data_IF_871559878123
#
_entry.id   IF_871559878123
#
_cell.length_a   1.000
_cell.length_b   1.000
_cell.length_c   1.000
_cell.angle_alpha   90.00
_cell.angle_beta   90.00
_cell.angle_gamma   90.00
#
_symmetry.space_group_name_H-M   'P 1'
#
loop_
_entity.id
_entity.type
_entity.pdbx_description
1 polymer ?
#
# COMPACT_ATOMS: atom_id res chain seq x y z
N UNK A 1 19.13 -7.87 -71.18
CA UNK A 1 18.10 -8.15 -70.29
C UNK A 1 18.48 -8.81 -69.06
N UNK A 2 18.21 -9.36 -67.94
CA UNK A 2 18.53 -9.48 -66.37
C UNK A 2 19.55 -9.35 -65.92
N UNK A 3 19.42 -8.71 -64.88
CA UNK A 3 18.26 -8.78 -63.31
C UNK A 3 19.17 -7.87 -62.23
N UNK A 4 18.99 -7.09 -61.95
CA UNK A 4 19.63 -6.51 -60.53
C UNK A 4 18.96 -7.43 -59.46
N UNK A 5 19.76 -8.24 -58.65
CA UNK A 5 19.52 -8.85 -57.14
C UNK A 5 19.54 -7.76 -56.26
N UNK A 6 18.84 -6.55 -55.74
CA UNK A 6 18.59 -6.20 -54.80
C UNK A 6 18.37 -7.29 -53.47
N UNK A 7 19.65 -7.59 -52.37
CA UNK A 7 19.38 -8.23 -51.66
C UNK A 7 18.84 -7.44 -50.35
N UNK A 8 17.64 -7.34 -50.15
CA UNK A 8 17.26 -6.46 -48.92
C UNK A 8 17.75 -7.31 -47.55
N UNK A 9 18.51 -6.52 -47.23
CA UNK A 9 18.89 -7.48 -45.98
C UNK A 9 17.63 -6.52 -44.77
N UNK A 10 16.97 -7.27 -44.48
CA UNK A 10 16.00 -6.63 -43.29
C UNK A 10 16.32 -6.70 -42.11
N UNK A 11 16.83 -6.20 -41.68
CA UNK A 11 17.73 -6.49 -40.01
C UNK A 11 16.48 -5.74 -39.56
N UNK A 12 15.36 -7.16 -38.91
CA UNK A 12 14.53 -7.04 -38.23
C UNK A 12 15.50 -6.96 -36.61
N UNK A 13 15.79 -5.63 -36.41
CA UNK A 13 15.61 -5.24 -34.48
C UNK A 13 14.63 -5.34 -34.25
N UNK A 14 14.37 -6.71 -33.18
CA UNK A 14 13.72 -6.89 -32.70
C UNK A 14 14.12 -5.26 -31.39
N UNK A 15 13.25 -4.18 -31.46
CA UNK A 15 13.50 -3.44 -30.51
C UNK A 15 12.38 -4.40 -28.96
N UNK A 16 12.98 -5.52 -28.53
CA UNK A 16 13.21 -5.42 -27.16
C UNK A 16 13.87 -4.37 -26.86
N UNK A 17 12.65 -3.13 -26.18
CA UNK A 17 12.66 -2.32 -25.21
C UNK A 17 12.79 -2.77 -24.27
N UNK A 18 13.76 -2.88 -23.50
CA UNK A 18 14.45 -3.77 -21.60
C UNK A 18 13.43 -2.42 -21.38
N UNK A 19 12.30 -2.47 -20.88
CA UNK A 19 11.16 -1.61 -19.39
C UNK A 19 12.96 -1.22 -18.74
N UNK A 20 13.35 -0.31 -18.47
CA UNK A 20 13.99 0.47 -17.56
C UNK A 20 13.58 -0.23 -16.28
N UNK A 21 14.54 -1.00 -15.38
CA UNK A 21 13.77 -1.07 -13.92
C UNK A 21 14.45 -0.26 -13.03
N UNK A 22 13.56 0.74 -12.47
CA UNK A 22 14.29 1.54 -11.25
C UNK A 22 14.09 0.80 -9.68
N UNK A 23 15.53 0.47 -9.17
CA UNK A 23 15.35 -0.22 -8.26
C UNK A 23 16.28 0.71 -7.28
N UNK A 24 16.09 0.64 -6.15
CA UNK A 24 16.63 1.41 -5.02
C UNK A 24 16.59 0.83 -3.95
N UNK A 25 17.97 -0.18 -3.46
CA UNK A 25 17.84 -0.67 -2.37
C UNK A 25 17.07 -1.60 -2.59
N UNK A 26 15.91 -2.15 -0.99
CA UNK A 26 15.55 -3.02 -1.47
C UNK A 26 13.74 -2.64 -1.72
N UNK A 27 13.64 -1.36 -2.49
CA UNK A 27 12.90 -0.57 -2.95
C UNK A 27 12.84 -0.67 -4.57
N UNK A 28 12.12 -1.90 -5.14
CA UNK A 28 11.66 -2.18 -6.64
C UNK A 28 10.30 -0.98 -7.01
N UNK A 29 10.87 0.24 -7.69
CA UNK A 29 9.90 1.55 -8.36
C UNK A 29 8.93 0.54 -9.35
N UNK A 30 9.45 0.02 -9.67
CA UNK A 30 9.00 -0.42 -11.18
C UNK A 30 7.89 -1.25 -10.67
N UNK A 31 8.02 -2.56 -10.16
CA UNK A 31 7.10 -2.89 -8.98
C UNK A 31 5.76 -2.70 -8.21
N UNK A 32 6.26 -1.55 -7.23
CA UNK A 32 5.41 -0.55 -6.83
C UNK A 32 4.18 0.16 -7.71
N UNK A 33 5.13 0.61 -8.82
CA UNK A 33 4.11 1.34 -9.94
C UNK A 33 3.12 0.57 -10.39
N UNK A 34 2.82 -0.60 -10.33
CA UNK A 34 1.97 -1.69 -10.92
C UNK A 34 0.95 -1.44 -9.79
N UNK A 35 1.03 -1.20 -8.77
CA UNK A 35 0.25 -1.73 -7.98
C UNK A 35 -0.50 -0.64 -7.03
N UNK A 36 -0.08 0.73 -7.79
CA UNK A 36 -1.17 1.79 -7.88
C UNK A 36 -1.51 2.51 -9.07
N UNK A 37 -2.50 3.60 -8.73
CA UNK A 37 -3.35 4.25 -10.48
C UNK A 37 -2.13 4.22 -10.75
N UNK A 38 -2.18 5.05 -12.07
CA UNK A 38 -1.17 5.94 -12.80
C UNK A 38 -1.65 7.35 -12.75
N UNK A 39 -0.42 8.21 -12.35
CA UNK A 39 -0.05 9.89 -11.65
C UNK A 39 -0.01 9.74 -10.63
N UNK A 40 0.21 8.12 -9.72
CA UNK A 40 0.59 8.34 -8.10
C UNK A 40 2.22 8.91 -8.15
N UNK A 41 2.99 9.45 -7.47
CA UNK A 41 3.66 10.36 -7.36
C UNK A 41 4.55 9.08 -5.80
N UNK A 42 5.43 8.87 -6.58
CA UNK A 42 6.56 7.87 -5.27
C UNK A 42 7.55 8.68 -4.68
N UNK A 43 8.02 8.76 -3.93
CA UNK A 43 9.07 9.47 -3.39
C UNK A 43 10.18 8.29 -3.69
N UNK A 44 11.43 8.64 -3.58
CA UNK A 44 12.88 8.25 -4.32
C UNK A 44 13.02 7.90 -2.13
N UNK A 45 13.70 6.83 -2.22
CA UNK A 45 14.91 6.54 -0.77
C UNK A 45 16.05 6.42 -0.86
N UNK A 46 16.48 7.23 -1.70
CA UNK A 46 17.89 7.84 -2.05
C UNK A 46 18.45 9.14 -2.37
N UNK A 47 17.40 9.87 -2.78
CA UNK A 47 17.32 11.15 -2.75
C UNK A 47 15.83 11.90 -2.71
N UNK A 48 15.73 13.22 -2.08
CA UNK A 48 14.59 13.93 -2.24
C UNK A 48 14.55 14.92 -3.25
N UNK A 49 15.45 15.44 -4.07
CA UNK A 49 15.79 15.61 -5.14
C UNK A 49 14.86 15.50 -6.42
N UNK A 50 14.53 13.98 -6.38
CA UNK A 50 13.43 13.63 -7.41
C UNK A 50 13.00 12.89 -6.78
N UNK A 51 11.76 12.35 -7.51
CA UNK A 51 10.21 11.74 -7.22
C UNK A 51 10.13 11.07 -8.48
N UNK A 52 9.35 9.34 -8.59
CA UNK A 52 8.81 8.76 -9.49
C UNK A 52 7.25 9.22 -9.74
N UNK A 53 7.04 9.39 -10.89
CA UNK A 53 5.60 9.39 -11.49
C UNK A 53 5.15 8.00 -12.29
N UNK A 54 4.62 7.13 -11.26
CA UNK A 54 3.44 6.10 -12.10
C UNK A 54 3.03 6.47 -13.18
N UNK A 55 3.37 6.07 -14.52
CA UNK A 55 2.62 5.94 -15.62
C UNK A 55 2.30 3.90 -16.09
N UNK A 56 1.43 4.26 -17.12
CA UNK A 56 0.94 3.21 -17.94
C UNK A 56 2.25 1.58 -18.25
N UNK A 57 3.63 2.72 -18.79
CA UNK A 57 4.73 2.35 -19.34
C UNK A 57 5.95 2.14 -18.24
N UNK A 58 5.29 2.39 -16.94
CA UNK A 58 5.94 2.19 -16.06
C UNK A 58 6.40 3.69 -15.00
N UNK A 59 7.33 3.64 -14.53
CA UNK A 59 8.00 4.57 -13.25
C UNK A 59 8.35 5.66 -14.22
N UNK A 60 8.42 6.85 -14.22
CA UNK A 60 9.36 8.06 -14.84
C UNK A 60 9.53 9.24 -13.91
N UNK A 61 11.06 9.11 -13.44
CA UNK A 61 11.63 10.40 -12.54
C UNK A 61 11.74 11.53 -13.10
N UNK A 62 11.34 12.56 -11.58
CA UNK A 62 11.01 13.44 -12.04
C UNK A 62 11.88 14.89 -10.93
N UNK A 63 13.05 15.33 -11.59
CA UNK A 63 13.30 16.08 -10.42
C UNK A 63 12.54 17.18 -9.63
N UNK A 64 13.01 17.55 -8.93
CA UNK A 64 12.56 18.83 -7.95
C UNK A 64 13.13 20.19 -8.32
N UNK A 65 12.72 21.57 -8.77
CA UNK A 65 13.34 22.57 -8.62
C UNK A 65 14.53 22.63 -7.94
N UNK A 66 15.63 23.30 -7.79
CA UNK A 66 16.38 23.69 -7.06
C UNK A 66 16.24 24.56 -5.39
N UNK A 67 16.44 23.98 -4.69
CA UNK A 67 15.92 24.76 -3.37
C UNK A 67 14.50 24.04 -2.88
N UNK A 68 14.25 22.86 -3.46
CA UNK A 68 13.40 22.01 -3.20
C UNK A 68 13.29 20.75 -3.04
N UNK A 69 12.82 20.13 -2.30
CA UNK A 69 12.93 18.55 -2.42
C UNK A 69 11.22 17.66 -2.01
N UNK A 70 11.36 16.59 -2.68
CA UNK A 70 10.19 15.90 -2.29
C UNK A 70 9.25 15.36 -1.33
N UNK A 71 8.17 16.23 -0.97
CA UNK A 71 7.01 16.02 -0.13
C UNK A 71 6.54 15.18 -0.57
N UNK A 72 6.47 13.67 -0.03
CA UNK A 72 5.32 12.64 -0.01
C UNK A 72 4.28 13.25 0.32
N UNK A 73 4.38 13.45 1.91
CA UNK A 73 3.09 13.96 2.27
C UNK A 73 2.25 14.58 1.69
N UNK A 74 2.94 15.77 0.97
CA UNK A 74 1.74 16.80 0.27
C UNK A 74 1.63 16.19 -1.18
N UNK A 75 2.54 15.12 -1.62
CA UNK A 75 2.75 14.86 -2.96
C UNK A 75 3.25 16.00 -4.06
N UNK A 76 4.15 16.55 -4.00
CA UNK A 76 4.88 17.85 -4.45
C UNK A 76 6.56 18.14 -3.72
N UNK A 77 6.94 18.99 -5.04
CA UNK A 77 7.81 19.29 -4.68
C UNK A 77 7.52 20.76 -3.06
N UNK A 78 8.19 20.69 -2.44
CA UNK A 78 8.23 21.42 -1.08
C UNK A 78 9.41 22.58 -0.69
N UNK A 79 9.52 23.41 -0.11
CA UNK A 79 10.95 24.02 0.22
C UNK A 79 11.57 23.15 0.88
N UNK A 80 13.05 22.44 0.52
CA UNK A 80 13.84 21.76 1.11
C UNK A 80 13.98 21.65 2.86
N UNK A 81 13.90 23.22 2.68
CA UNK A 81 13.67 23.56 4.26
C UNK A 81 12.78 22.99 5.70
N UNK A 82 11.32 22.79 4.54
CA UNK A 82 9.81 22.29 5.69
C UNK A 82 10.15 20.96 5.22
N UNK A 83 10.80 20.23 4.63
CA UNK A 83 10.59 19.22 4.21
C UNK A 83 11.35 17.83 5.01
N UNK A 84 11.08 16.99 6.04
CA UNK A 84 11.78 15.73 6.69
C UNK A 84 12.20 14.73 5.42
N UNK A 85 13.36 15.47 5.00
CA UNK A 85 13.87 14.67 4.14
C UNK A 85 15.33 14.21 4.67
N UNK A 86 15.53 12.81 4.87
CA UNK A 86 16.39 11.98 5.26
C UNK A 86 17.23 11.07 4.34
N UNK A 87 16.91 10.92 3.12
CA UNK A 87 17.39 10.19 2.09
C UNK A 87 18.37 10.74 1.18
N UNK A 88 19.30 10.05 0.86
CA UNK A 88 20.50 10.56 -0.01
C UNK A 88 20.95 11.88 -0.17
N UNK A 89 20.87 12.29 1.33
CA UNK A 89 22.13 13.20 1.67
C UNK A 89 22.98 12.71 2.37
N UNK A 90 24.27 13.68 1.98
CA UNK A 90 25.45 12.85 2.31
C UNK A 90 25.79 13.33 4.14
N UNK A 91 25.38 14.26 4.83
CA UNK A 91 24.92 14.46 5.95
C UNK A 91 23.43 14.54 6.45
N UNK A 92 22.99 13.79 6.81
CA UNK A 92 21.21 13.21 7.17
C UNK A 92 20.90 14.86 8.20
N UNK A 93 21.83 15.46 8.54
CA UNK A 93 21.38 16.75 9.46
C UNK A 93 21.40 18.03 8.70
N UNK A 94 21.67 17.76 7.40
CA UNK A 94 21.98 19.03 6.60
C UNK A 94 20.70 19.69 6.70
N UNK A 95 20.41 21.47 6.47
CA UNK A 95 18.94 21.91 6.46
C UNK A 95 18.04 22.04 8.03
N UNK A 96 18.72 21.01 8.81
CA UNK A 96 18.28 21.22 9.94
C UNK A 96 18.53 21.87 11.07
N UNK A 97 18.07 23.06 11.88
CA UNK A 97 18.39 24.12 12.65
C UNK A 97 17.74 23.67 14.04
N UNK A 98 19.04 23.94 14.96
CA UNK A 98 18.97 23.57 16.50
C UNK A 98 18.98 22.03 16.55
N UNK A 99 18.40 21.62 18.14
CA UNK A 99 18.75 20.30 18.39
C UNK A 99 17.92 19.54 17.68
N UNK A 100 18.27 18.16 17.27
CA UNK A 100 17.08 17.16 16.73
C UNK A 100 18.04 16.07 16.13
N UNK A 101 16.91 14.95 15.80
CA UNK A 101 17.08 13.52 16.11
C UNK A 101 16.66 13.31 14.35
N UNK A 102 17.87 12.53 13.76
CA UNK A 102 17.28 12.02 12.35
C UNK A 102 17.81 10.66 12.09
N UNK A 103 17.03 10.03 11.49
CA UNK A 103 17.36 8.68 11.40
C UNK A 103 18.51 8.09 10.36
N UNK A 104 19.14 7.37 10.56
CA UNK A 104 20.29 6.78 9.92
C UNK A 104 19.79 6.00 8.32
N UNK A 105 19.93 6.10 7.60
CA UNK A 105 19.51 5.81 6.09
C UNK A 105 19.93 4.19 6.51
N UNK A 106 19.51 3.15 5.90
CA UNK A 106 19.18 1.72 5.73
C UNK A 106 19.49 1.17 6.90
N UNK A 107 18.79 1.82 8.09
CA UNK A 107 19.03 1.37 9.74
C UNK A 107 17.39 1.57 10.03
N UNK A 108 16.70 1.04 10.94
CA UNK A 108 15.38 1.23 11.57
C UNK A 108 15.81 1.45 12.72
N UNK A 109 16.61 1.07 13.28
CA UNK A 109 17.64 1.66 15.09
C UNK A 109 17.77 2.43 15.24
N UNK A 110 19.00 2.77 14.15
CA UNK A 110 20.01 3.61 14.89
C UNK A 110 19.50 5.25 14.08
N UNK A 111 19.94 6.83 14.78
CA UNK A 111 19.81 7.54 14.90
C UNK A 111 21.08 8.84 15.03
N UNK A 112 21.13 10.18 14.89
CA UNK A 112 21.80 10.87 14.54
C UNK A 112 21.40 12.06 15.29
N UNK A 113 21.82 12.89 16.73
CA UNK A 113 21.99 13.96 16.79
C UNK A 113 22.70 14.53 16.09
N UNK A 114 21.62 15.95 15.74
CA UNK A 114 21.82 16.76 15.22
C UNK A 114 22.00 17.89 15.83
N UNK A 115 22.95 18.98 15.88
CA UNK A 115 22.89 20.42 16.42
C UNK A 115 23.36 21.24 15.67
N UNK A 116 22.97 22.17 14.77
CA UNK A 116 23.68 22.89 13.84
C UNK A 116 22.94 23.07 13.23
N UNK A 117 22.23 21.85 12.23
CA UNK A 117 23.19 21.30 11.23
C UNK A 117 24.25 20.21 10.93
N UNK A 118 24.73 19.97 12.37
CA UNK A 118 26.01 19.38 12.34
C UNK A 118 25.51 18.22 13.06
N UNK A 119 25.84 16.64 12.64
CA UNK A 119 25.83 15.51 12.88
C UNK A 119 26.93 15.60 14.98
N UNK A 120 26.03 15.49 15.64
CA UNK A 120 27.06 15.75 16.97
C UNK A 120 26.96 14.65 17.77
N UNK A 121 26.52 13.20 17.50
CA UNK A 121 26.25 12.37 18.22
C UNK A 121 25.33 11.51 17.28
N UNK A 122 25.09 10.02 17.52
CA UNK A 122 24.59 9.17 17.19
C UNK A 122 24.39 7.89 17.99
N UNK A 123 23.20 7.10 18.11
CA UNK A 123 22.97 5.51 18.63
C UNK A 123 21.98 5.18 18.21
N UNK A 124 21.46 3.84 19.09
CA UNK A 124 20.62 2.69 18.70
C UNK A 124 19.47 2.49 19.47
N UNK A 125 18.49 2.56 18.89
CA UNK A 125 17.36 1.93 19.54
C UNK A 125 17.58 0.59 19.48
N UNK A 126 17.27 0.69 21.17
CA UNK A 126 17.57 -0.80 21.92
C UNK A 126 16.08 -1.79 22.32
N UNK A 127 15.93 -2.57 21.20
CA UNK A 127 14.71 -3.81 21.13
C UNK A 127 13.23 -2.85 20.59
N UNK A 128 13.84 -1.68 19.47
CA UNK A 128 12.73 -0.28 18.93
C UNK A 128 13.48 0.37 17.66
N UNK A 129 12.41 0.92 17.40
CA UNK A 129 12.52 1.45 16.12
C UNK A 129 12.90 2.99 16.30
N UNK A 130 13.85 3.90 15.72
CA UNK A 130 13.99 5.24 15.94
C UNK A 130 13.19 5.79 14.80
N UNK A 131 12.12 6.96 15.54
CA UNK A 131 10.62 7.43 14.84
C UNK A 131 11.14 8.61 14.67
N UNK A 132 11.43 9.38 13.26
CA UNK A 132 11.54 10.39 13.20
C UNK A 132 10.82 11.70 13.29
N UNK A 133 9.63 11.18 13.31
CA UNK A 133 8.07 12.00 13.35
C UNK A 133 8.41 12.70 14.97
N UNK A 134 8.38 11.33 15.59
CA UNK A 134 8.62 11.68 17.52
C UNK A 134 9.80 12.17 18.14
N UNK A 135 10.78 11.98 17.21
CA UNK A 135 12.08 12.13 17.31
C UNK A 135 12.47 11.22 18.78
N UNK A 136 12.57 9.68 18.56
CA UNK A 136 12.79 9.02 20.07
C UNK A 136 12.69 8.04 19.32
N UNK A 137 12.70 6.63 20.28
CA UNK A 137 12.79 5.23 19.86
C UNK A 137 11.47 5.28 20.38
N UNK A 138 10.23 4.30 19.14
CA UNK A 138 9.09 3.85 19.43
C UNK A 138 8.93 2.06 19.44
N UNK A 139 7.94 1.69 20.23
CA UNK A 139 8.23 0.00 20.21
C UNK A 139 7.32 -0.56 18.57
N UNK A 140 8.98 -1.52 18.29
CA UNK A 140 8.86 -2.42 17.18
C UNK A 140 9.97 -2.96 17.14
N UNK A 141 9.99 -4.55 16.41
CA UNK A 141 10.69 -5.16 15.97
C UNK A 141 11.67 -4.86 14.84
N UNK A 142 12.98 -4.28 14.70
CA UNK A 142 13.85 -4.31 13.32
C UNK A 142 14.09 -6.01 12.92
N UNK A 143 13.96 -6.11 11.79
CA UNK A 143 14.49 -7.12 11.61
C UNK A 143 15.69 -6.44 10.56
N UNK A 144 16.85 -6.57 11.38
CA UNK A 144 18.00 -5.50 10.67
C UNK A 144 18.18 -7.11 9.62
N UNK A 145 17.99 -6.87 8.11
CA UNK A 145 19.31 -7.59 7.56
C UNK A 145 20.16 -6.46 7.10
N UNK A 146 21.48 -5.99 7.99
CA UNK A 146 22.60 -4.78 7.80
C UNK A 146 22.92 -4.98 6.49
N UNK A 147 22.00 -4.53 5.29
CA UNK A 147 22.52 -4.10 4.10
C UNK A 147 22.91 -2.71 4.23
N UNK A 148 24.38 -2.43 3.70
CA UNK A 148 24.76 -1.63 3.82
C UNK A 148 24.13 -0.42 2.72
N UNK A 149 23.16 -0.04 2.65
CA UNK A 149 21.97 0.96 1.64
C UNK A 149 20.54 1.37 2.18
N UNK A 150 20.16 2.08 1.20
CA UNK A 150 18.40 2.39 1.38
C UNK A 150 18.01 1.46 1.91
N UNK A 151 17.47 1.31 2.67
CA UNK A 151 15.75 0.50 2.82
C UNK A 151 14.26 1.12 3.19
N UNK A 152 13.76 0.41 2.52
CA UNK A 152 12.18 1.45 3.02
C UNK A 152 11.57 0.03 3.51
N UNK A 153 10.86 0.11 4.64
CA UNK A 153 10.45 -0.40 5.30
C UNK A 153 8.75 -0.68 4.80
N UNK A 154 8.09 0.47 4.33
CA UNK A 154 7.06 -0.30 3.29
C UNK A 154 6.56 1.20 2.73
N UNK A 155 5.65 0.40 1.96
CA UNK A 155 5.48 2.32 0.68
C UNK A 155 5.04 3.58 0.97
N UNK A 156 4.17 3.26 2.27
CA UNK A 156 3.58 4.48 3.32
C UNK A 156 4.92 5.17 3.45
N UNK A 157 6.29 5.20 3.31
CA UNK A 157 6.94 5.79 3.69
C UNK A 157 7.29 6.79 2.45
N UNK A 158 6.43 6.77 1.45
CA UNK A 158 7.51 7.16 0.20
C UNK A 158 5.55 7.80 -0.68
N UNK A 159 4.42 7.24 -0.39
CA UNK A 159 3.52 7.62 -1.29
C UNK A 159 2.73 8.33 -0.33
N UNK A 160 1.58 9.03 -0.91
CA UNK A 160 0.57 10.31 -0.55
C UNK A 160 0.15 9.58 1.04
N UNK A 161 -0.41 10.04 1.93
CA UNK A 161 -1.07 9.44 3.01
C UNK A 161 -2.56 8.89 2.50
N UNK A 162 -3.37 8.04 3.10
CA UNK A 162 -4.52 8.19 2.48
C UNK A 162 -4.66 7.47 1.45
N UNK A 163 -3.46 7.02 0.63
CA UNK A 163 -3.93 6.04 -0.91
C UNK A 163 -3.81 4.81 -0.28
N UNK A 164 -4.47 4.28 -1.58
CA UNK A 164 -4.19 2.54 -1.60
C UNK A 164 -3.89 2.06 -2.65
N UNK A 165 -2.69 0.61 -2.28
CA UNK A 165 -2.26 -0.09 -3.24
C UNK A 165 -2.28 -1.66 -3.47
N UNK A 166 -2.45 -1.86 -4.51
CA UNK A 166 -2.52 -3.79 -3.95
C UNK A 166 -1.26 -4.40 -3.69
N UNK A 167 -1.33 -5.87 -3.50
CA UNK A 167 0.01 -6.76 -3.50
C UNK A 167 0.07 -7.16 -4.80
N UNK A 168 1.43 -6.99 -5.27
CA UNK A 168 2.62 -8.07 -6.21
C UNK A 168 2.86 -9.43 -6.30
N UNK A 169 2.25 -10.13 -4.74
CA UNK A 169 1.88 -11.36 -4.55
C UNK A 169 0.66 -12.02 -4.47
N UNK A 170 -0.36 -10.91 -4.12
CA UNK A 170 -1.78 -11.98 -4.22
C UNK A 170 -2.67 -10.39 -4.37
N UNK A 171 -3.32 -10.57 -5.70
CA UNK A 171 -4.56 -10.29 -6.49
C UNK A 171 -5.27 -9.35 -5.52
N UNK A 172 -5.68 -10.53 -4.62
CA UNK A 172 -7.32 -9.93 -3.71
C UNK A 172 -6.84 -8.97 -2.76
N UNK A 173 -5.39 -9.46 -2.05
CA UNK A 173 -5.05 -8.19 -0.95
C UNK A 173 -4.54 -6.86 -1.40
N UNK A 174 -4.96 -5.96 -0.86
CA UNK A 174 -4.69 -4.44 -0.87
C UNK A 174 -4.20 -3.79 0.77
N UNK A 175 -3.73 -2.96 0.32
CA UNK A 175 -2.78 -2.12 0.91
C UNK A 175 -3.20 -0.63 1.30
N UNK A 176 -3.24 0.07 2.73
CA UNK A 176 -3.67 1.26 2.59
C UNK A 176 -2.73 1.94 3.48
N UNK A 177 -3.01 3.32 3.16
CA UNK A 177 -1.60 4.13 4.16
C UNK A 177 -2.70 5.20 4.76
N UNK A 178 -1.95 4.88 6.32
CA UNK A 178 -2.86 6.16 7.63
C UNK A 178 -1.86 7.33 7.44
N UNK A 179 -2.36 8.15 8.17
CA UNK A 179 -1.54 10.01 8.07
C UNK A 179 -0.44 9.90 8.63
N UNK A 180 -0.09 8.67 10.02
CA UNK A 180 1.04 9.03 10.11
C UNK A 180 2.44 7.55 9.25
N UNK A 181 1.86 7.53 8.06
CA UNK A 181 2.58 6.84 7.64
C UNK A 181 2.91 5.19 7.92
N UNK A 182 1.80 4.67 9.17
CA UNK A 182 1.83 3.52 8.72
C UNK A 182 0.66 2.56 8.05
N UNK A 183 1.08 1.32 7.57
CA UNK A 183 0.28 0.38 6.69
C UNK A 183 -0.16 -0.40 7.08
N UNK A 184 -1.95 -0.35 6.71
CA UNK A 184 -2.59 -1.58 6.96
C UNK A 184 -3.12 -2.10 5.59
N UNK A 185 -3.51 -3.40 5.89
CA UNK A 185 -3.81 -4.23 4.90
C UNK A 185 -5.45 -4.20 4.87
N UNK A 186 -6.14 -5.39 3.93
CA UNK A 186 -7.00 -5.86 3.60
C UNK A 186 -7.61 -7.01 2.56
N UNK A 187 -8.68 -7.44 2.08
CA UNK A 187 -8.54 -8.19 1.25
C UNK A 187 -10.28 -8.02 0.26
N UNK A 188 -10.13 -8.25 -0.95
CA UNK A 188 -10.83 -7.20 -1.41
C UNK A 188 -11.86 -8.44 -1.88
N UNK A 189 -13.53 -8.39 -1.99
CA UNK A 189 -14.43 -8.86 -1.80
C UNK A 189 -14.86 -9.54 -2.81
N UNK A 190 -14.45 -9.21 -4.06
CA UNK A 190 -14.81 -8.83 -5.55
C UNK A 190 -13.21 -10.02 -6.03
N UNK A 191 -12.23 -10.38 -5.52
CA UNK A 191 -11.00 -11.16 -5.64
C UNK A 191 -10.11 -10.31 -6.12
N UNK A 192 -10.33 -8.90 -6.64
CA UNK A 192 -9.04 -8.17 -6.94
C UNK A 192 -9.06 -6.87 -6.19
N UNK A 193 -7.64 -6.28 -6.12
CA UNK A 193 -7.54 -4.75 -6.17
C UNK A 193 -6.76 -4.62 -7.34
N UNK A 194 -7.79 -3.49 -8.39
CA UNK A 194 -7.71 -2.88 -9.50
C UNK A 194 -7.05 -1.38 -9.50
N UNK A 195 -5.51 -1.66 -9.75
CA UNK A 195 -4.55 -0.41 -9.65
C UNK A 195 -4.80 0.80 -10.01
N UNK A 196 -5.48 0.64 -11.54
CA UNK A 196 -6.05 1.51 -12.19
C UNK A 196 -7.12 2.89 -11.43
N UNK A 197 -7.74 1.97 -10.57
CA UNK A 197 -9.03 3.05 -9.63
C UNK A 197 -8.66 2.96 -7.98
N UNK A 198 -7.28 2.12 -7.69
CA UNK A 198 -7.30 2.50 -6.54
C UNK A 198 -8.20 1.88 -5.61
N UNK A 199 -9.04 0.66 -6.03
CA UNK A 199 -10.16 0.22 -5.23
C UNK A 199 -10.20 -1.48 -5.78
N UNK A 200 -11.03 -2.06 -5.34
CA UNK A 200 -11.44 -3.55 -5.10
C UNK A 200 -12.43 -3.41 -6.20
N UNK A 201 -12.39 -4.51 -7.28
CA UNK A 201 -13.24 -5.18 -8.18
C UNK A 201 -13.06 -6.45 -8.90
N UNK A 202 -12.81 -6.61 -9.98
CA UNK A 202 -13.02 -8.01 -10.58
C UNK A 202 -11.76 -8.08 -11.02
N UNK A 203 -11.07 -8.90 -11.34
CA UNK A 203 -10.09 -9.49 -11.75
C UNK A 203 -10.55 -9.51 -13.36
N UNK A 204 -10.40 -8.29 -14.38
CA UNK A 204 -11.13 -8.50 -15.56
C UNK A 204 -9.90 -7.42 -16.34
N UNK A 205 -10.01 -8.19 -17.90
CA UNK A 205 -8.82 -7.02 -18.48
C UNK A 205 -7.23 -7.30 -17.88
N UNK A 206 -6.66 -8.35 -17.44
CA UNK A 206 -5.32 -8.81 -16.93
C UNK A 206 -5.15 -7.78 -15.34
N UNK A 207 -5.99 -7.52 -14.52
CA UNK A 207 -6.05 -6.50 -13.31
C UNK A 207 -4.92 -7.48 -12.38
N UNK A 208 -4.91 -8.79 -12.68
CA UNK A 208 -3.94 -9.55 -11.67
C UNK A 208 -2.43 -10.09 -12.63
N UNK A 209 -2.57 -9.85 -14.00
CA UNK A 209 -1.23 -9.50 -14.42
C UNK A 209 -0.35 -9.28 -14.42
N UNK A 210 0.07 -8.18 -12.90
CA UNK A 210 0.58 -7.59 -12.36
C UNK A 210 1.69 -8.19 -11.19
N UNK A 211 1.53 -9.70 -10.63
CA UNK A 211 1.62 -10.53 -10.02
C UNK A 211 2.99 -10.67 -10.55
N UNK A 212 4.13 -10.33 -9.93
CA UNK A 212 5.68 -10.71 -10.73
C UNK A 212 6.35 -11.43 -8.97
N UNK A 213 5.71 -11.74 -8.44
CA UNK A 213 6.53 -13.00 -7.10
C UNK A 213 7.58 -11.78 -6.15
N UNK A 214 7.72 -10.60 -6.81
CA UNK A 214 8.75 -9.66 -6.18
C UNK A 214 8.08 -8.44 -5.83
N UNK A 215 8.35 -9.08 -4.09
CA UNK A 215 7.10 -8.21 -3.53
C UNK A 215 7.14 -6.36 -3.06
N UNK A 216 6.74 -5.84 -3.31
CA UNK A 216 6.88 -4.55 -2.79
C UNK A 216 7.45 -4.43 -1.06
N UNK A 217 8.06 -3.64 -0.87
CA UNK A 217 8.41 -3.66 0.85
C UNK A 217 7.21 -3.02 1.87
N UNK A 218 7.35 -4.24 2.14
CA UNK A 218 6.11 -4.13 3.46
C UNK A 218 6.79 -5.41 4.90
N UNK A 219 6.88 -4.65 5.35
CA UNK A 219 7.57 -4.66 6.81
C UNK A 219 6.37 -5.16 7.88
N UNK A 220 5.72 -6.04 7.25
CA UNK A 220 4.39 -6.23 8.16
C UNK A 220 4.73 -6.95 9.22
N UNK A 221 5.07 -7.02 10.25
CA UNK A 221 5.30 -8.23 11.59
C UNK A 221 4.31 -8.25 12.25
N UNK A 222 3.64 -9.61 11.58
CA UNK A 222 2.41 -10.02 12.27
C UNK A 222 2.58 -10.09 13.66
N UNK A 223 2.80 -9.15 14.24
CA UNK A 223 2.41 -8.69 15.69
C UNK A 223 0.82 -8.72 16.47
N UNK A 224 0.17 -8.31 15.61
CA UNK A 224 -1.39 -8.67 15.48
C UNK A 224 -1.80 -9.64 14.89
N UNK A 225 -1.57 -10.82 15.88
CA UNK A 225 -2.20 -12.12 15.93
C UNK A 225 -2.80 -12.68 14.20
N UNK A 226 -1.34 -13.64 13.81
CA UNK A 226 -2.18 -13.98 12.38
C UNK A 226 -3.29 -15.20 13.01
N UNK A 227 -4.56 -14.90 12.53
CA UNK A 227 -5.68 -15.94 12.49
C UNK A 227 -4.93 -16.78 11.72
N UNK A 228 -3.92 -18.24 12.19
CA UNK A 228 -4.13 -19.21 11.59
C UNK A 228 -6.34 -19.51 12.13
N UNK A 229 -6.27 -19.77 11.13
CA UNK A 229 -8.02 -20.47 11.20
C UNK A 229 -7.37 -22.01 10.75
N UNK A 230 -7.50 -23.29 11.03
CA UNK A 230 -7.34 -24.54 10.82
C UNK A 230 -8.53 -24.58 9.86
N UNK A 231 -8.57 -25.65 9.03
CA UNK A 231 -9.57 -25.68 7.77
C UNK A 231 -9.03 -24.81 6.66
N UNK A 232 -7.65 -25.61 5.64
CA UNK A 232 -8.13 -25.85 4.81
C UNK A 232 -9.76 -26.47 4.16
N UNK A 233 -10.54 -25.98 3.37
CA UNK A 233 -11.66 -26.24 2.79
C UNK A 233 -11.62 -26.01 1.30
N UNK A 234 -12.09 -27.38 0.44
CA UNK A 234 -11.96 -27.09 -1.06
C UNK A 234 -13.19 -26.90 -1.23
N UNK A 235 -13.19 -26.19 -2.66
CA UNK A 235 -14.32 -25.58 -3.62
C UNK A 235 -15.31 -27.16 -3.31
N UNK A 236 -16.34 -26.65 -2.69
CA UNK A 236 -17.52 -26.69 -3.26
C UNK A 236 -18.46 -27.00 -1.78
N UNK A 237 -19.16 -25.74 -1.28
CA UNK A 237 -20.80 -25.83 -0.59
C UNK A 237 -21.22 -24.91 -0.80
N UNK A 238 -21.90 -24.29 -1.72
CA UNK A 238 -22.99 -22.84 -1.70
C UNK A 238 -24.72 -23.25 -0.89
N UNK A 239 -24.30 -24.54 0.32
CA UNK A 239 -26.08 -24.79 0.83
C UNK A 239 -26.29 -24.74 2.40
N UNK A 240 -25.63 -24.86 3.02
CA UNK A 240 -25.23 -24.71 4.16
C UNK A 240 -25.33 -23.32 4.98
N UNK A 241 -24.75 -22.65 4.42
CA UNK A 241 -25.29 -20.89 5.20
C UNK A 241 -26.43 -20.75 5.91
N UNK A 242 -27.41 -21.03 4.70
CA UNK A 242 -28.91 -20.63 4.93
C UNK A 242 -29.63 -21.20 6.12
N UNK A 243 -29.01 -22.19 6.48
CA UNK A 243 -29.61 -23.34 7.87
C UNK A 243 -29.03 -22.61 8.79
N UNK A 244 -27.98 -22.15 9.08
CA UNK A 244 -27.26 -21.63 10.61
C UNK A 244 -27.96 -20.22 10.72
N UNK A 245 -28.28 -19.38 10.03
CA UNK A 245 -28.98 -18.16 10.67
C UNK A 245 -30.22 -18.47 10.78
N UNK A 246 -31.18 -19.20 10.16
CA UNK A 246 -32.49 -19.69 10.93
C UNK A 246 -32.33 -20.23 12.01
N UNK A 247 -31.36 -21.04 12.83
CA UNK A 247 -31.58 -21.46 14.21
C UNK A 247 -30.54 -20.29 14.75
N UNK A 248 -30.26 -19.16 14.79
CA UNK A 248 -30.05 -18.15 15.62
C UNK A 248 -31.04 -17.20 15.85
N UNK A 249 -31.99 -16.87 14.91
CA UNK A 249 -33.22 -15.89 15.10
C UNK A 249 -34.72 -16.74 15.91
N UNK A 250 -34.32 -18.42 16.01
CA UNK A 250 -35.26 -18.82 17.24
C UNK A 250 -34.60 -18.85 18.98
N UNK A 251 -33.52 -18.10 18.50
CA UNK A 251 -33.40 -17.96 20.26
C UNK A 251 -33.27 -16.10 20.89
N UNK A 252 -34.19 -15.61 20.17
CA UNK A 252 -33.77 -14.33 19.97
C UNK A 252 -35.64 -14.68 21.06
N UNK A 253 -36.08 -15.26 21.29
CA UNK A 253 -37.56 -15.23 21.81
C UNK A 253 -37.51 -15.30 23.66
N UNK A 254 -36.61 -14.87 24.33
CA UNK A 254 -37.09 -14.58 25.79
C UNK A 254 -36.15 -13.30 25.85
N UNK A 255 -37.55 -12.29 26.56
CA UNK A 255 -37.52 -11.35 27.70
C UNK A 255 -36.24 -10.28 27.59
N UNK A 256 -36.68 -9.00 26.88
CA UNK A 256 -36.57 -7.90 27.44
C UNK A 256 -36.78 -6.93 26.08
N UNK A 257 -37.28 -5.84 26.22
CA UNK A 257 -37.24 -4.64 25.41
C UNK A 257 -38.33 -4.65 23.97
N UNK A 258 -39.66 -4.19 24.57
CA UNK A 258 -41.06 -3.78 23.67
C UNK A 258 -40.99 -2.67 23.18
N UNK A 259 -39.83 -2.01 23.27
CA UNK A 259 -40.00 -0.16 22.62
C UNK A 259 -38.72 -0.80 21.61
N UNK A 260 -37.77 -1.40 21.42
CA UNK A 260 -37.07 -1.62 20.20
C UNK A 260 -37.15 -2.25 19.05
N UNK A 261 -38.43 -2.59 19.05
CA UNK A 261 -38.99 -3.29 18.11
C UNK A 261 -39.45 -2.50 16.55
N UNK A 262 -39.65 -1.05 16.59
CA UNK A 262 -40.31 -0.22 15.75
C UNK A 262 -38.54 0.22 15.29
N UNK A 263 -37.57 0.25 15.71
CA UNK A 263 -36.08 1.15 15.33
C UNK A 263 -35.57 0.62 14.89
N UNK A 264 -35.11 -1.01 15.33
CA UNK A 264 -34.61 -1.87 14.73
C UNK A 264 -34.96 -2.76 13.25
N UNK A 265 -36.88 -2.33 13.24
CA UNK A 265 -37.31 -2.86 11.62
C UNK A 265 -36.45 -1.57 10.74
N UNK A 266 -36.60 -0.38 10.99
CA UNK A 266 -36.42 0.75 10.45
C UNK A 266 -34.56 0.37 10.05
N UNK A 267 -34.03 0.10 11.09
CA UNK A 267 -32.32 0.39 10.56
C UNK A 267 -32.01 -1.57 10.01
N UNK A 268 -32.63 -2.23 10.14
CA UNK A 268 -32.72 -3.51 9.01
C UNK A 268 -32.99 -3.62 7.84
N UNK A 269 -34.32 -2.50 7.90
CA UNK A 269 -35.11 -2.32 6.36
C UNK A 269 -33.66 -1.00 5.45
N UNK A 270 -33.45 -0.87 6.21
CA UNK A 270 -31.99 0.43 5.68
C UNK A 270 -30.54 -0.20 5.38
N UNK A 271 -30.44 -1.16 6.18
CA UNK A 271 -29.32 -2.62 6.04
C UNK A 271 -29.89 -2.99 4.32
N UNK A 272 -30.69 -3.73 4.33
CA UNK A 272 -30.88 -4.49 3.46
C UNK A 272 -31.15 -4.06 2.02
N UNK A 273 -31.70 -2.13 1.96
CA UNK A 273 -31.87 -1.77 0.87
C UNK A 273 -30.76 -1.10 0.28
N UNK A 274 -29.47 -0.74 0.92
CA UNK A 274 -27.91 -0.84 1.11
C UNK A 274 -26.95 -1.68 -0.16
N UNK A 275 -27.55 -2.82 0.17
CA UNK A 275 -26.68 -3.71 0.09
C UNK A 275 -27.31 -5.21 -1.10
N UNK A 276 -28.57 -5.04 -1.73
CA UNK A 276 -29.02 -6.07 -2.71
C UNK A 276 -30.02 -5.31 -3.40
N UNK A 277 -29.62 -5.99 -4.91
CA UNK A 277 -30.09 -6.06 -5.73
C UNK A 277 -31.58 -6.35 -6.33
N UNK A 278 -32.67 -5.83 -6.69
CA UNK A 278 -34.17 -5.09 -6.81
C UNK A 278 -34.78 -6.89 -6.93
N UNK A 279 -34.57 -7.71 -7.21
CA UNK A 279 -35.19 -9.23 -7.31
C UNK A 279 -34.78 -10.03 -6.23
N UNK A 280 -33.77 -9.81 -5.30
CA UNK A 280 -33.55 -9.90 -3.96
C UNK A 280 -34.34 -9.47 -2.97
N UNK A 281 -34.25 -8.27 -3.13
CA UNK A 281 -35.77 -7.84 -2.36
C UNK A 281 -36.84 -8.18 -2.45
N UNK A 282 -37.24 -8.47 -3.09
CA UNK A 282 -38.63 -9.34 -3.88
C UNK A 282 -39.06 -10.38 -3.14
N UNK A 283 -38.10 -11.12 -2.77
CA UNK A 283 -37.98 -12.34 -2.46
C UNK A 283 -38.09 -12.67 -0.62
N UNK A 284 -36.95 -11.53 -0.18
CA UNK A 284 -37.27 -11.60 1.31
C UNK A 284 -38.59 -10.97 1.45
N UNK A 285 -39.05 -9.94 1.05
CA UNK A 285 -40.68 -9.45 0.95
C UNK A 285 -41.45 -10.30 0.93
N UNK A 286 -41.95 -11.23 0.23
CA UNK A 286 -42.54 -12.79 0.26
C UNK A 286 -42.18 -13.89 1.65
N UNK A 287 -41.03 -14.02 1.78
CA UNK A 287 -40.94 -14.49 3.07
C UNK A 287 -40.82 -13.75 4.19
N UNK A 288 -41.21 -12.98 4.81
CA UNK A 288 -41.17 -12.06 5.73
C UNK A 288 -43.03 -11.80 6.16
N UNK A 289 -44.42 -12.78 5.62
CA UNK A 289 -45.29 -12.73 6.01
C UNK A 289 -45.42 -12.09 7.28
N UNK A 290 -45.78 -11.12 7.69
CA UNK A 290 -46.27 -10.12 8.29
C UNK A 290 -47.81 -9.83 8.59
N UNK A 291 -48.70 -10.68 9.63
CA UNK A 291 -49.67 -10.27 10.30
C UNK A 291 -49.34 -9.18 10.87
#
# INVERSE_FOLDING_TARGET
>A
MSGIYLLASILCLAIGGSVAQFIEGNYNVTAACTTVPPGTQLGSIVSCDYYYVCTKNGPVQTNCPTGYSYDYKAASCSPSSSVSCYYGMDNPCEGKVGDNWVPVIGTCSEWVYCKNDVASGSGTCVNSIFNPDTQSCAYGTCTENPTTGPNLENLCKVIKPSSYFGSTSDCAIYYYCYPDGSMGDGVCPNGAFVAQYGACGYDTNGNCDRITDSPVPNTCTNSGKQWSLPWSYPSNRSTNVINNINNNFNNINNNTFINSRRIMKVYLMKVLQMSLKDDQQRFIYKTLNFK
#
